data_IF_187990677075
#
_entry.id   IF_187990677075
#
_cell.length_a   1.000
_cell.length_b   1.000
_cell.length_c   1.000
_cell.angle_alpha   90.00
_cell.angle_beta   90.00
_cell.angle_gamma   90.00
#
_symmetry.space_group_name_H-M   'P 1'
#
loop_
_entity.id
_entity.type
_entity.pdbx_description
1 polymer ?
#
# COMPACT_ATOMS: atom_id res chain seq x y z
N UNK A 1 -8.82 -19.31 -4.17
CA UNK A 1 -9.03 -18.29 -4.77
C UNK A 1 -10.71 -17.75 -4.44
N UNK A 2 -11.22 -16.18 -3.75
CA UNK A 2 -12.45 -16.37 -2.83
C UNK A 2 -12.80 -15.14 -3.95
N UNK A 3 -14.25 -15.34 -4.46
CA UNK A 3 -15.06 -14.60 -5.03
C UNK A 3 -16.12 -14.18 -4.28
N UNK A 4 -16.79 -13.15 -4.95
CA UNK A 4 -18.16 -12.49 -5.07
C UNK A 4 -18.78 -12.90 -5.94
N UNK A 5 -20.33 -13.61 -5.26
CA UNK A 5 -21.45 -13.64 -5.81
C UNK A 5 -22.40 -12.57 -5.60
N UNK A 6 -22.54 -12.24 -4.59
CA UNK A 6 -23.49 -11.39 -4.38
C UNK A 6 -23.27 -10.71 -2.58
N UNK A 7 -23.99 -9.31 -1.66
CA UNK A 7 -23.66 -8.98 -0.71
C UNK A 7 -23.30 -10.07 0.23
N UNK A 8 -23.89 -11.21 0.20
CA UNK A 8 -23.80 -12.27 1.57
C UNK A 8 -23.88 -13.96 1.24
N UNK A 9 -22.74 -13.76 -0.40
CA UNK A 9 -22.38 -14.92 -0.90
C UNK A 9 -20.91 -15.22 -1.08
N UNK A 10 -19.82 -15.57 -1.00
CA UNK A 10 -18.67 -15.65 -1.59
C UNK A 10 -18.56 -17.64 -2.02
N UNK A 11 -17.66 -17.32 -3.34
CA UNK A 11 -17.32 -18.66 -3.61
C UNK A 11 -15.93 -18.92 -3.91
N UNK A 12 -15.56 -19.96 -2.85
CA UNK A 12 -14.20 -20.34 -2.33
C UNK A 12 -13.88 -21.30 -3.42
N UNK A 13 -13.24 -21.12 -4.59
CA UNK A 13 -12.01 -21.88 -5.55
C UNK A 13 -10.77 -22.20 -5.58
N UNK A 14 -11.00 -23.86 -5.76
CA UNK A 14 -9.06 -24.30 -5.84
C UNK A 14 -8.44 -23.72 -6.52
N UNK A 15 -7.40 -22.90 -6.07
CA UNK A 15 -6.34 -22.60 -7.11
C UNK A 15 -5.82 -23.36 -8.23
N UNK A 16 -6.15 -24.61 -8.45
CA UNK A 16 -5.37 -25.86 -9.73
C UNK A 16 -6.51 -26.39 -9.76
N UNK A 17 -7.53 -25.85 -9.58
CA UNK A 17 -9.11 -26.62 -9.65
C UNK A 17 -8.93 -27.12 -11.61
N UNK A 18 -9.97 -28.02 -12.06
CA UNK A 18 -9.83 -28.12 -13.05
C UNK A 18 -10.99 -27.21 -14.15
N UNK A 19 -10.41 -26.30 -14.71
CA UNK A 19 -11.12 -25.03 -15.61
C UNK A 19 -11.03 -24.27 -14.94
N UNK A 20 -9.49 -23.93 -14.29
CA UNK A 20 -8.75 -22.75 -13.33
C UNK A 20 -7.62 -22.13 -14.34
N UNK A 21 -7.70 -21.32 -15.13
CA UNK A 21 -6.48 -20.88 -16.19
C UNK A 21 -6.14 -19.30 -15.73
N UNK A 22 -5.02 -19.33 -15.65
CA UNK A 22 -4.10 -18.24 -15.14
C UNK A 22 -3.01 -17.97 -15.93
N UNK A 23 -3.25 -16.55 -16.26
CA UNK A 23 -2.53 -15.50 -17.00
C UNK A 23 -1.63 -14.40 -16.49
N UNK A 24 -0.10 -14.63 -16.55
CA UNK A 24 0.16 -13.82 -16.26
C UNK A 24 0.63 -12.60 -17.10
N UNK A 25 0.48 -11.35 -17.01
CA UNK A 25 0.73 -10.29 -17.84
C UNK A 25 1.73 -9.88 -17.92
N UNK A 26 1.84 -8.56 -18.48
CA UNK A 26 3.09 -8.03 -18.15
C UNK A 26 2.45 -6.92 -17.04
N UNK A 27 3.57 -6.67 -15.99
CA UNK A 27 3.16 -6.15 -14.81
C UNK A 27 3.78 -4.68 -14.68
N UNK A 28 3.16 -3.51 -14.27
CA UNK A 28 4.37 -2.54 -13.67
C UNK A 28 5.87 -2.79 -12.58
N UNK A 29 5.12 -3.36 -11.45
CA UNK A 29 6.08 -4.15 -10.76
C UNK A 29 6.11 -5.49 -10.78
N UNK A 30 7.28 -6.24 -11.18
CA UNK A 30 7.74 -7.16 -11.68
C UNK A 30 8.06 -8.20 -10.47
N UNK A 31 7.89 -7.28 -9.39
CA UNK A 31 8.41 -8.29 -7.89
C UNK A 31 7.00 -8.63 -7.24
N UNK A 32 5.64 -7.95 -7.78
CA UNK A 32 4.82 -8.27 -7.35
C UNK A 32 3.48 -8.85 -8.55
N UNK A 33 3.44 -10.61 -8.30
CA UNK A 33 3.32 -11.74 -9.16
C UNK A 33 1.81 -11.47 -9.16
N UNK A 34 1.27 -10.76 -10.09
CA UNK A 34 -0.30 -10.49 -10.31
C UNK A 34 -0.91 -11.65 -11.81
N UNK A 35 -1.98 -12.03 -11.85
CA UNK A 35 -2.48 -12.83 -12.84
C UNK A 35 -3.81 -12.70 -12.83
N UNK A 36 -4.13 -12.78 -14.33
CA UNK A 36 -5.55 -12.40 -14.83
C UNK A 36 -6.50 -14.29 -14.27
N UNK A 37 -7.38 -14.45 -13.84
CA UNK A 37 -7.69 -15.66 -13.82
C UNK A 37 -9.20 -15.80 -14.41
N UNK A 38 -9.42 -16.83 -14.92
CA UNK A 38 -10.50 -17.03 -15.85
C UNK A 38 -10.90 -18.64 -15.27
N UNK A 39 -12.06 -18.97 -14.87
CA UNK A 39 -12.70 -19.86 -14.36
C UNK A 39 -14.05 -20.06 -15.46
N UNK A 40 -13.86 -21.49 -16.00
CA UNK A 40 -14.99 -22.08 -17.05
C UNK A 40 -14.82 -23.73 -16.28
N UNK A 41 -16.32 -23.47 -16.06
CA UNK A 41 -17.01 -24.51 -15.32
C UNK A 41 -16.55 -25.77 -13.75
N UNK A 42 -16.06 -24.34 -13.22
CA UNK A 42 -15.12 -24.65 -12.23
C UNK A 42 -16.05 -25.08 -10.76
N UNK A 43 -15.90 -25.96 -10.11
CA UNK A 43 -16.60 -26.14 -8.61
C UNK A 43 -16.13 -25.60 -7.99
N UNK A 44 -17.19 -24.61 -7.16
CA UNK A 44 -16.82 -24.05 -6.03
C UNK A 44 -17.15 -23.81 -5.00
N UNK A 45 -16.82 -24.22 -3.89
CA UNK A 45 -17.51 -23.97 -2.05
C UNK A 45 -18.24 -22.87 -2.12
N UNK A 46 -19.48 -22.94 -1.90
CA UNK A 46 -20.43 -21.81 -1.78
C UNK A 46 -20.14 -21.45 -0.12
N UNK A 47 -19.82 -20.10 0.45
CA UNK A 47 -19.86 -19.67 1.50
C UNK A 47 -20.87 -18.76 1.49
N UNK A 48 -22.14 -18.79 2.19
CA UNK A 48 -23.10 -18.03 2.23
C UNK A 48 -23.43 -17.57 4.21
N UNK A 49 -23.76 -16.58 4.56
CA UNK A 49 -24.39 -16.28 6.00
C UNK A 49 -24.71 -14.69 5.86
N UNK A 50 -25.37 -14.50 7.37
CA UNK A 50 -25.77 -13.31 7.12
C UNK A 50 -24.76 -12.37 7.87
N UNK A 51 -23.38 -12.49 8.45
CA UNK A 51 -22.11 -12.23 8.88
C UNK A 51 -21.15 -12.22 7.49
N UNK A 52 -21.63 -12.55 6.50
CA UNK A 52 -20.36 -12.32 5.17
C UNK A 52 -19.72 -11.44 4.64
N UNK A 53 -20.84 -10.15 4.58
CA UNK A 53 -20.72 -8.91 4.67
C UNK A 53 -19.81 -8.27 5.70
N UNK A 54 -19.83 -8.42 6.94
CA UNK A 54 -19.29 -7.77 7.52
C UNK A 54 -17.83 -8.52 8.12
N UNK A 55 -17.69 -9.52 7.83
CA UNK A 55 -16.25 -10.40 7.76
C UNK A 55 -15.35 -10.08 6.46
N UNK A 56 -16.19 -10.21 5.36
CA UNK A 56 -15.12 -9.33 4.12
C UNK A 56 -14.52 -7.90 4.61
N UNK A 57 -15.48 -6.94 5.42
CA UNK A 57 -15.05 -5.53 5.48
C UNK A 57 -13.96 -6.08 6.50
N UNK A 58 -13.83 -6.68 7.74
CA UNK A 58 -12.75 -7.23 8.41
C UNK A 58 -11.48 -7.65 7.90
N UNK A 59 -11.63 -8.20 6.69
CA UNK A 59 -10.84 -9.10 5.75
C UNK A 59 -10.43 -7.56 4.83
N UNK A 60 -11.09 -6.94 4.09
CA UNK A 60 -9.96 -5.78 3.59
C UNK A 60 -9.73 -4.53 4.51
N UNK A 61 -9.92 -4.61 5.59
CA UNK A 61 -9.75 -3.81 6.65
C UNK A 61 -7.76 -4.05 7.26
N UNK A 62 -7.65 -5.71 7.05
CA UNK A 62 -6.71 -6.37 7.36
C UNK A 62 -5.53 -5.99 5.89
N UNK A 63 -6.31 -6.37 5.07
CA UNK A 63 -5.72 -6.48 3.75
C UNK A 63 -5.02 -4.83 3.29
N UNK A 64 -5.76 -3.72 3.64
CA UNK A 64 -5.56 -1.82 3.58
C UNK A 64 -4.40 -1.50 4.47
N UNK A 65 -4.65 -2.30 6.07
CA UNK A 65 -3.76 -2.52 6.86
C UNK A 65 -1.90 -2.65 6.78
N UNK A 66 -2.15 -3.53 6.04
CA UNK A 66 -0.90 -5.19 4.90
C UNK A 66 -0.21 -4.13 4.63
N UNK A 67 -0.84 -3.69 2.80
CA UNK A 67 -0.51 -2.94 2.05
C UNK A 67 0.25 -1.53 2.66
N UNK A 68 -0.94 -0.66 3.59
CA UNK A 68 -0.14 0.60 4.36
C UNK A 68 1.21 0.23 5.12
N UNK A 69 1.35 -1.04 5.76
CA UNK A 69 2.95 -1.18 6.86
C UNK A 69 3.80 -1.81 5.86
N UNK A 70 3.13 -2.31 4.49
CA UNK A 70 4.80 -2.45 3.59
C UNK A 70 4.78 -1.20 2.66
N UNK A 71 3.97 -0.29 2.55
CA UNK A 71 4.46 1.40 1.99
C UNK A 71 5.25 1.99 2.53
N UNK A 72 5.12 2.22 4.39
CA UNK A 72 5.81 2.73 5.08
C UNK A 72 7.27 2.28 4.67
N UNK A 73 7.30 0.80 4.75
CA UNK A 73 8.86 0.15 4.88
C UNK A 73 9.56 0.39 3.54
N UNK A 74 8.44 0.74 2.75
CA UNK A 74 9.08 0.82 1.08
C UNK A 74 9.38 2.24 1.38
N UNK A 75 9.06 2.97 1.90
CA UNK A 75 8.86 4.53 1.82
C UNK A 75 10.40 4.48 3.17
N UNK A 76 10.34 4.08 3.77
CA UNK A 76 11.62 4.06 4.89
C UNK A 76 13.30 4.20 4.04
N UNK A 77 12.62 2.93 3.86
CA UNK A 77 13.99 2.13 2.28
C UNK A 77 14.12 3.50 1.29
N UNK A 78 13.64 4.03 0.29
CA UNK A 78 14.04 5.18 -0.20
C UNK A 78 14.65 5.90 0.51
N UNK A 79 13.84 6.99 1.68
CA UNK A 79 15.16 8.23 2.67
C UNK A 79 16.18 7.49 2.89
N UNK A 80 16.24 6.19 3.03
CA UNK A 80 17.55 5.80 3.88
C UNK A 80 18.93 5.50 2.44
N UNK A 81 18.28 5.21 1.17
CA UNK A 81 19.23 5.47 0.05
C UNK A 81 19.27 7.11 -0.46
N UNK A 82 18.76 7.56 0.07
CA UNK A 82 18.82 9.06 -0.79
C UNK A 82 19.63 9.97 0.58
N UNK A 83 18.88 9.41 1.86
CA UNK A 83 20.32 9.80 2.79
C UNK A 83 21.96 9.45 2.34
N UNK A 84 22.10 8.14 2.06
CA UNK A 84 23.34 7.57 2.10
C UNK A 84 23.68 8.10 0.94
N UNK A 85 22.96 8.33 -0.15
CA UNK A 85 23.84 9.47 -1.55
C UNK A 85 23.73 10.50 -1.22
N UNK A 86 23.14 11.20 -0.43
CA UNK A 86 23.09 12.44 -0.06
C UNK A 86 24.55 12.96 0.88
N UNK A 87 24.64 12.04 1.66
CA UNK A 87 26.14 12.06 2.75
C UNK A 87 27.08 11.89 2.14
N UNK A 88 27.14 11.23 0.79
CA UNK A 88 28.51 10.60 0.48
C UNK A 88 29.04 11.62 -0.96
N UNK A 89 28.02 12.12 -1.54
CA UNK A 89 28.04 12.77 -3.18
C UNK A 89 28.44 14.03 -3.29
N UNK A 90 29.59 14.42 -3.62
CA UNK A 90 29.80 15.72 -3.46
C UNK A 90 29.43 16.83 -4.44
N UNK A 91 29.24 17.93 -4.55
CA UNK A 91 28.85 18.67 -5.46
C UNK A 91 28.94 20.19 -5.43
N UNK A 92 30.04 20.89 -5.53
CA UNK A 92 29.70 22.40 -4.92
C UNK A 92 31.11 22.75 -4.18
N UNK A 93 32.01 22.02 -3.77
CA UNK A 93 32.87 21.90 -2.83
C UNK A 93 32.37 21.17 -1.51
N UNK A 94 31.23 20.44 -1.56
CA UNK A 94 30.78 19.90 -0.31
C UNK A 94 29.57 18.79 -0.56
N UNK A 95 29.42 17.75 0.45
CA UNK A 95 28.37 16.98 0.36
C UNK A 95 26.59 17.84 -0.61
N UNK A 96 25.81 16.64 -1.22
CA UNK A 96 24.84 17.37 -1.03
C UNK A 96 23.64 17.26 -0.18
N UNK A 97 23.75 16.94 1.05
CA UNK A 97 23.36 16.44 1.88
C UNK A 97 23.09 18.00 2.76
N UNK A 98 24.75 18.39 2.41
CA UNK A 98 24.71 20.03 3.46
C UNK A 98 23.95 20.96 2.58
N UNK A 99 22.99 20.82 1.83
CA UNK A 99 22.11 22.06 0.78
C UNK A 99 21.03 22.16 1.77
N UNK A 100 20.23 22.66 2.04
CA UNK A 100 19.05 23.24 2.76
C UNK A 100 17.62 22.61 1.64
N UNK A 101 17.45 22.71 0.53
CA UNK A 101 16.56 22.28 -0.62
C UNK A 101 16.72 20.66 -0.32
N UNK A 102 17.92 20.24 0.06
CA UNK A 102 17.92 18.47 0.70
C UNK A 102 17.80 18.22 1.56
N UNK A 103 17.89 19.00 2.34
CA UNK A 103 17.48 19.06 3.90
C UNK A 103 16.05 18.79 4.15
N UNK A 104 15.61 19.96 3.92
CA UNK A 104 14.26 20.20 4.29
C UNK A 104 13.22 18.80 3.78
N UNK A 105 13.48 18.98 2.51
CA UNK A 105 12.91 18.10 1.66
C UNK A 105 12.71 16.31 2.33
N UNK A 106 14.23 16.20 2.86
CA UNK A 106 14.32 14.35 3.61
C UNK A 106 14.12 14.70 4.82
N UNK A 107 13.83 16.16 5.93
CA UNK A 107 12.86 16.10 6.57
C UNK A 107 11.35 15.76 6.77
N UNK A 108 10.91 16.60 5.73
CA UNK A 108 9.36 16.67 5.42
C UNK A 108 9.10 15.36 5.29
N UNK A 109 9.89 14.42 4.50
CA UNK A 109 9.49 12.97 4.12
C UNK A 109 9.41 12.13 5.04
N UNK A 110 10.39 12.45 5.98
CA UNK A 110 10.68 11.47 7.28
C UNK A 110 8.97 11.75 8.10
N UNK A 111 8.82 13.27 8.54
CA UNK A 111 7.85 13.40 9.34
C UNK A 111 6.36 12.55 8.54
N UNK A 112 6.17 12.71 7.25
CA UNK A 112 5.43 11.75 6.49
C UNK A 112 5.62 10.40 6.87
N UNK A 113 6.20 9.99 6.71
CA UNK A 113 6.69 7.96 7.20
C UNK A 113 6.35 8.00 8.13
N UNK A 114 6.40 9.07 9.23
CA UNK A 114 6.60 8.83 11.09
C UNK A 114 4.70 8.55 11.28
N UNK A 115 4.56 9.92 10.00
CA UNK A 115 2.76 9.88 10.41
C UNK A 115 2.04 8.51 9.84
N UNK A 116 2.28 8.57 8.62
CA UNK A 116 1.54 6.88 7.83
C UNK A 116 2.14 5.95 8.61
N UNK A 117 3.01 5.57 9.90
CA UNK A 117 3.07 4.48 10.31
C UNK A 117 2.44 4.78 11.62
N UNK A 118 2.83 5.54 12.23
CA UNK A 118 1.70 5.65 13.50
C UNK A 118 0.52 5.35 13.40
N UNK A 119 -0.03 5.60 11.76
CA UNK A 119 -1.71 5.27 11.53
C UNK A 119 -1.91 4.20 11.40
N UNK A 120 -0.80 2.70 10.48
CA UNK A 120 -0.82 1.78 10.51
C UNK A 120 -0.56 1.30 12.00
N UNK A 121 0.41 1.53 12.69
CA UNK A 121 0.31 0.98 14.02
C UNK A 121 -1.46 0.68 14.95
N UNK A 122 -1.80 2.20 14.36
CA UNK A 122 -2.90 2.47 15.49
C UNK A 122 -4.22 1.31 14.30
N UNK A 123 -4.45 1.61 13.37
CA UNK A 123 -5.02 0.83 12.71
C UNK A 123 -4.89 -0.73 13.14
N UNK A 124 -3.40 -1.53 12.82
CA UNK A 124 -3.11 -2.47 13.09
C UNK A 124 -4.02 -2.97 14.64
N UNK A 125 -3.01 -2.40 15.73
CA UNK A 125 -3.74 -2.47 17.06
C UNK A 125 -5.53 -2.02 17.28
N UNK A 126 -6.39 -1.49 16.62
CA UNK A 126 -7.62 -1.94 16.54
C UNK A 126 -8.18 -2.62 16.03
N UNK A 127 -7.73 -3.65 14.90
CA UNK A 127 -7.89 -4.70 14.14
C UNK A 127 -7.94 -5.94 15.28
N UNK A 128 -6.57 -5.91 15.79
CA UNK A 128 -6.79 -7.25 16.86
C UNK A 128 -7.05 -7.45 18.03
N UNK A 129 -7.83 -5.63 18.69
CA UNK A 129 -8.43 -6.07 20.09
C UNK A 129 -10.31 -6.49 20.06
N UNK A 130 -10.52 -7.12 18.83
CA UNK A 130 -11.67 -7.29 18.83
C UNK A 130 -13.02 -6.54 19.52
N UNK A 131 -13.93 -7.04 20.39
CA UNK A 131 -15.52 -6.84 20.55
C UNK A 131 -14.49 -5.58 21.91
N UNK A 132 -13.59 -5.70 22.39
CA UNK A 132 -12.95 -4.83 23.51
C UNK A 132 -12.35 -3.30 22.98
N UNK A 133 -12.21 -3.80 21.43
CA UNK A 133 -11.37 -2.26 20.76
C UNK A 133 -12.49 -1.17 19.86
N UNK A 134 -11.95 -0.68 18.88
CA UNK A 134 -12.60 0.20 18.47
C UNK A 134 -13.83 -0.61 17.14
N UNK A 135 -15.21 -0.14 17.18
CA UNK A 135 -16.29 -0.73 16.05
C UNK A 135 -15.56 -0.90 14.67
N UNK A 136 -16.39 -1.85 14.36
CA UNK A 136 -15.59 -2.69 12.84
C UNK A 136 -15.71 -1.28 11.86
N UNK A 137 -16.37 -0.37 12.02
CA UNK A 137 -16.56 0.96 11.22
C UNK A 137 -14.92 1.97 11.34
N UNK A 138 -14.86 2.23 12.44
CA UNK A 138 -13.92 2.52 13.07
C UNK A 138 -12.42 2.11 12.62
N UNK A 139 -12.61 0.57 12.78
CA UNK A 139 -11.02 0.40 12.38
C UNK A 139 -10.70 0.07 10.49
N UNK A 140 -12.17 0.56 9.93
CA UNK A 140 -12.50 0.58 8.35
C UNK A 140 -11.71 1.73 8.18
N UNK A 141 -12.28 3.09 9.32
CA UNK A 141 -11.42 4.22 8.57
C UNK A 141 -10.22 4.34 8.91
N UNK A 142 -10.06 3.76 10.20
CA UNK A 142 -8.42 3.74 10.50
C UNK A 142 -7.58 3.04 9.36
N UNK A 143 -7.75 2.06 8.82
CA UNK A 143 -7.77 1.30 7.56
C UNK A 143 -7.62 2.16 6.35
N UNK A 144 -8.64 2.94 5.95
CA UNK A 144 -8.80 3.41 4.72
C UNK A 144 -7.52 4.95 4.96
N UNK A 145 -7.38 5.72 5.92
CA UNK A 145 -6.26 6.38 6.51
C UNK A 145 -5.50 6.35 6.48
N UNK A 146 -4.76 5.09 7.11
CA UNK A 146 -3.31 4.88 6.93
C UNK A 146 -3.00 4.12 5.38
N UNK A 147 -3.90 3.64 4.80
CA UNK A 147 -3.76 3.24 3.45
C UNK A 147 -3.62 4.54 2.57
N UNK A 148 -3.85 5.53 2.72
CA UNK A 148 -3.87 7.06 2.03
C UNK A 148 -2.19 7.29 2.12
N UNK A 149 -2.07 7.31 3.37
CA UNK A 149 -0.81 8.36 3.78
C UNK A 149 0.39 7.79 3.95
N UNK A 150 -0.08 6.04 3.67
CA UNK A 150 1.40 5.32 3.53
C UNK A 150 1.91 5.37 2.21
N UNK A 151 0.86 5.17 1.28
CA UNK A 151 0.84 5.40 0.02
C UNK A 151 0.96 6.66 -1.02
N UNK A 152 0.76 8.10 0.04
CA UNK A 152 1.21 9.25 -0.39
C UNK A 152 2.75 9.36 -0.04
N UNK A 153 2.73 8.59 1.44
CA UNK A 153 4.46 8.86 1.87
C UNK A 153 5.28 7.76 0.99
N UNK A 154 5.23 6.92 0.50
CA UNK A 154 6.03 5.78 -0.61
C UNK A 154 6.02 6.32 -1.79
N UNK A 155 5.08 7.13 -2.37
CA UNK A 155 5.53 7.83 -3.76
C UNK A 155 6.10 8.85 -3.70
N UNK A 156 5.57 9.90 -2.52
CA UNK A 156 6.93 10.85 -2.57
C UNK A 156 8.11 10.62 -2.21
N UNK A 157 8.38 9.47 -1.47
CA UNK A 157 9.38 9.20 -0.81
C UNK A 157 10.49 8.03 -1.92
N UNK A 158 9.84 7.05 -2.99
CA UNK A 158 10.18 6.61 -4.34
C UNK A 158 11.21 8.42 -5.82
N UNK A 159 10.14 8.80 -5.64
CA UNK A 159 10.01 10.31 -6.12
C UNK A 159 11.51 10.98 -6.02
N UNK A 160 11.26 11.87 -4.50
CA UNK A 160 12.28 12.46 -4.28
C UNK A 160 13.46 11.39 -4.13
N UNK A 161 13.38 10.38 -3.51
CA UNK A 161 14.95 9.56 -3.58
C UNK A 161 16.01 9.41 -4.78
N UNK A 162 14.40 9.28 -6.28
CA UNK A 162 15.13 9.33 -7.64
C UNK A 162 16.23 11.20 -7.81
N UNK A 163 15.42 11.78 -7.05
CA UNK A 163 15.80 13.10 -7.69
C UNK A 163 17.01 13.58 -6.93
N UNK A 164 16.85 13.11 -5.53
CA UNK A 164 18.08 13.40 -5.00
C UNK A 164 19.52 12.66 -5.34
N UNK A 165 19.62 11.11 -6.19
CA UNK A 165 20.12 10.64 -7.33
C UNK A 165 20.83 11.64 -8.28
N UNK A 166 19.36 11.93 -8.87
CA UNK A 166 19.55 12.66 -10.39
C UNK A 166 19.44 11.63 -11.61
N UNK A 167 20.52 11.94 -12.25
CA UNK A 167 20.69 11.14 -13.19
C UNK A 167 20.18 9.31 -13.16
N UNK A 168 21.56 9.15 -12.07
CA UNK A 168 21.50 7.85 -11.96
C UNK A 168 20.20 6.82 -11.03
N UNK A 169 19.36 7.70 -10.64
CA UNK A 169 18.36 7.19 -9.54
C UNK A 169 17.28 6.73 -10.90
N UNK A 170 17.15 7.15 -12.34
CA UNK A 170 16.23 6.92 -12.98
C UNK A 170 16.99 5.76 -14.30
N UNK A 171 18.01 5.21 -13.81
CA UNK A 171 18.86 4.37 -14.78
C UNK A 171 18.50 3.12 -14.65
N UNK A 172 18.85 1.86 -14.85
CA UNK A 172 18.72 0.55 -14.93
C UNK A 172 20.06 0.05 -13.88
N UNK A 173 20.54 0.84 -13.68
CA UNK A 173 21.82 0.70 -12.92
C UNK A 173 21.67 0.87 -11.28
N UNK A 174 20.64 1.17 -11.09
CA UNK A 174 20.23 1.87 -9.43
C UNK A 174 18.85 1.02 -9.28
N UNK A 175 19.02 0.72 -8.13
CA UNK A 175 17.65 -0.18 -7.68
C UNK A 175 16.28 0.74 -7.89
N UNK A 176 17.07 1.92 -7.66
CA UNK A 176 15.05 3.05 -7.26
C UNK A 176 14.24 2.82 -8.17
N UNK A 177 14.00 2.34 -9.28
CA UNK A 177 13.63 2.08 -10.61
C UNK A 177 12.84 1.21 -9.80
N UNK A 178 13.01 0.23 -9.43
CA UNK A 178 12.07 -1.41 -8.72
C UNK A 178 11.23 -0.39 -7.46
N UNK A 179 11.39 0.43 -6.97
CA UNK A 179 10.85 0.94 -5.47
C UNK A 179 9.77 2.06 -5.88
N UNK A 180 9.83 2.68 -7.13
CA UNK A 180 8.88 3.35 -7.88
C UNK A 180 8.02 3.07 -8.16
N UNK A 181 7.93 1.87 -8.95
CA UNK A 181 7.07 0.73 -9.92
C UNK A 181 6.22 0.39 -8.74
N UNK A 182 7.06 -0.09 -7.63
CA UNK A 182 6.17 -1.22 -6.70
C UNK A 182 5.26 -0.05 -5.85
N UNK A 183 5.81 1.02 -5.30
CA UNK A 183 5.12 2.17 -4.62
C UNK A 183 3.82 2.28 -5.58
N UNK A 184 3.84 3.13 -6.94
CA UNK A 184 2.91 3.00 -8.44
C UNK A 184 1.81 1.89 -8.50
N UNK A 185 2.26 0.48 -8.40
CA UNK A 185 1.47 -0.61 -8.35
C UNK A 185 0.43 -0.45 -6.96
N UNK A 186 1.49 -0.75 -5.84
CA UNK A 186 0.22 -0.36 -4.60
C UNK A 186 -0.54 0.69 -4.80
N UNK A 187 0.22 1.76 -4.97
CA UNK A 187 -0.98 2.88 -4.70
C UNK A 187 -2.63 2.15 -5.54
N UNK A 188 -2.87 1.36 -6.89
CA UNK A 188 -3.51 1.05 -7.22
C UNK A 188 -4.20 0.40 -6.92
N UNK A 189 -3.34 -0.99 -5.78
CA UNK A 189 -4.13 -1.84 -5.29
C UNK A 189 -5.36 -1.68 -4.25
N UNK A 190 -6.37 -2.46 -4.61
CA UNK A 190 -7.45 -2.27 -4.08
C UNK A 190 -8.52 -1.55 -4.16
N UNK A 191 -8.38 -0.20 -4.75
CA UNK A 191 -9.05 0.76 -4.84
C UNK A 191 -8.30 1.97 -5.56
N UNK A 192 -9.48 2.93 -5.83
CA UNK A 192 -8.39 4.65 -6.04
C UNK A 192 -8.22 5.22 -4.40
N UNK A 193 -7.26 6.32 -4.37
CA UNK A 193 -7.50 7.26 -3.26
C UNK A 193 -8.60 7.77 -2.92
N UNK A 194 -9.24 8.43 -3.82
CA UNK A 194 -10.37 9.54 -3.87
C UNK A 194 -11.76 9.08 -3.18
N UNK A 195 -11.42 7.33 -3.22
CA UNK A 195 -13.10 6.63 -2.40
C UNK A 195 -12.50 6.73 -1.09
N UNK A 196 -11.18 6.02 -0.78
CA UNK A 196 -10.93 6.15 0.92
C UNK A 196 -10.74 7.46 1.55
N UNK A 197 -10.76 8.33 0.91
CA UNK A 197 -11.06 9.86 1.32
C UNK A 197 -12.39 10.36 1.42
N UNK A 198 -13.46 10.10 0.34
CA UNK A 198 -14.47 10.26 0.42
C UNK A 198 -15.07 9.85 1.79
N UNK A 199 -14.79 8.55 1.93
CA UNK A 199 -15.47 7.15 2.55
C UNK A 199 -15.08 7.81 4.40
N UNK A 200 -13.98 8.10 4.23
CA UNK A 200 -13.76 8.44 5.82
C UNK A 200 -14.59 9.77 5.95
N UNK A 201 -14.10 11.04 5.05
CA UNK A 201 -14.82 12.13 4.97
C UNK A 201 -16.25 12.27 5.59
N UNK A 202 -17.26 11.07 4.68
CA UNK A 202 -18.28 10.80 4.92
C UNK A 202 -19.07 10.76 6.31
N UNK A 203 -17.82 9.23 6.87
CA UNK A 203 -17.98 8.71 7.88
C UNK A 203 -17.86 9.79 9.09
N UNK A 204 -16.67 11.14 9.25
CA UNK A 204 -16.51 11.84 10.19
C UNK A 204 -17.36 12.67 9.91
N UNK A 205 -18.73 12.79 8.74
CA UNK A 205 -19.38 14.18 9.34
C UNK A 205 -20.89 13.32 9.58
N UNK A 206 -21.33 12.19 9.50
CA UNK A 206 -21.86 11.08 10.21
C UNK A 206 -22.36 10.81 11.57
N UNK A 207 -21.03 11.22 12.27
CA UNK A 207 -20.93 11.09 13.82
C UNK A 207 -21.30 12.66 14.72
#
# INVERSE_FOLDING_TARGET
MIYGLDENELALVEGSAPGVRRTVGEQLDGTRQLATGELDGVTARRMSGPDVASRLEGVRSRILIALAAEQVGLARRCLEMALEYAGTRQQFGRTIGSFQGIKHKLVDLLVAIELAEATVLDASGGAEQGSDGPSAAEVADLAAASRVLASRAAMTAAEEAIQVHGGIGFTWEHRLHHYFRRAKADQLLFGDEYAYVQAVGESLTAR
#
